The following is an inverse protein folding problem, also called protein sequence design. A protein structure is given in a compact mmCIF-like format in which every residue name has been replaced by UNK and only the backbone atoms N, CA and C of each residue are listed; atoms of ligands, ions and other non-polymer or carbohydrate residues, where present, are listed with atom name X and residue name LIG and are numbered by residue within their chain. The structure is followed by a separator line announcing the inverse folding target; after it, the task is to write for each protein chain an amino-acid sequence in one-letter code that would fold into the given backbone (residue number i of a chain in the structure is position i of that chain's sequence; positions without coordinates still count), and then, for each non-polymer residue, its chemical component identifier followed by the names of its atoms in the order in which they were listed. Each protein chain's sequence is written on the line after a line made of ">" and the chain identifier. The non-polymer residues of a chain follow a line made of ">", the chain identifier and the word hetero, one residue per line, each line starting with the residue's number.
data_IF_947428175224
#
_entry.id   IF_947428175224
#
_cell.length_a   1.000
_cell.length_b   1.000
_cell.length_c   1.000
_cell.angle_alpha   90.00
_cell.angle_beta   90.00
_cell.angle_gamma   90.00
#
_symmetry.space_group_name_H-M   'P 1'
#
loop_
_entity.id
_entity.type
_entity.pdbx_description
1 polymer ?
#
# COMPACT_ATOMS: atom_id res chain seq x y z
N UNK A 1 17.82 -53.23 65.16
CA UNK A 1 18.25 -53.65 64.23
C UNK A 1 16.88 -53.75 62.99
N UNK A 2 16.70 -52.31 62.61
CA UNK A 2 15.46 -52.09 61.89
C UNK A 2 15.66 -52.54 60.36
N UNK A 3 14.70 -52.59 60.07
CA UNK A 3 14.64 -52.99 58.32
C UNK A 3 13.67 -52.06 57.66
N UNK A 4 14.44 -51.21 57.23
CA UNK A 4 13.50 -50.60 55.97
C UNK A 4 13.76 -50.35 54.53
N UNK A 5 13.10 -51.65 53.75
CA UNK A 5 13.85 -50.99 52.47
C UNK A 5 12.91 -50.22 51.66
N UNK A 6 12.86 -48.89 51.06
CA UNK A 6 12.29 -48.23 50.13
C UNK A 6 12.88 -47.64 49.60
N UNK A 7 13.90 -48.28 48.27
CA UNK A 7 14.39 -47.00 47.20
C UNK A 7 13.61 -46.72 46.48
N UNK A 8 12.56 -45.66 46.19
CA UNK A 8 12.34 -44.73 45.44
C UNK A 8 13.35 -44.72 44.02
N UNK A 9 12.99 -45.57 42.95
CA UNK A 9 13.48 -45.28 42.13
C UNK A 9 12.46 -43.52 41.52
N UNK A 10 13.74 -42.64 41.70
CA UNK A 10 13.38 -41.30 41.07
C UNK A 10 13.62 -41.77 39.21
N UNK A 11 11.92 -41.90 38.59
CA UNK A 11 12.01 -41.83 37.36
C UNK A 11 12.20 -40.25 37.15
N UNK A 12 12.91 -40.61 36.08
CA UNK A 12 13.69 -38.44 35.64
C UNK A 12 12.67 -38.05 34.81
N UNK A 13 12.20 -36.73 35.57
CA UNK A 13 10.81 -36.27 34.87
C UNK A 13 11.79 -35.32 33.34
N UNK A 14 11.56 -36.13 31.91
CA UNK A 14 12.06 -35.49 30.83
C UNK A 14 11.30 -34.16 30.80
N UNK A 15 12.17 -32.81 31.27
CA UNK A 15 12.03 -31.77 30.75
C UNK A 15 10.69 -31.62 29.24
N UNK A 16 9.59 -31.02 29.76
CA UNK A 16 8.87 -30.76 28.37
C UNK A 16 9.00 -29.76 27.55
N UNK A 17 10.75 -29.30 27.05
CA UNK A 17 11.54 -28.78 26.09
C UNK A 17 11.65 -29.81 24.84
N UNK A 18 11.26 -30.77 24.73
CA UNK A 18 11.29 -31.22 23.08
C UNK A 18 10.38 -31.12 22.18
N UNK A 19 9.28 -30.26 22.60
CA UNK A 19 8.27 -29.74 21.55
C UNK A 19 8.30 -28.53 20.95
N UNK A 20 9.46 -27.64 21.27
CA UNK A 20 9.31 -26.28 20.72
C UNK A 20 9.66 -26.98 18.86
N UNK A 21 8.48 -26.68 18.36
CA UNK A 21 8.51 -26.24 16.71
C UNK A 21 9.56 -25.18 16.60
N UNK A 22 10.26 -25.10 16.17
CA UNK A 22 11.12 -23.88 15.43
C UNK A 22 10.09 -23.05 15.32
N UNK A 23 10.35 -21.67 15.70
CA UNK A 23 9.45 -20.73 14.29
C UNK A 23 10.21 -20.77 13.64
N UNK A 24 9.58 -21.39 12.64
CA UNK A 24 10.04 -21.41 11.31
C UNK A 24 10.06 -19.91 10.58
N UNK A 25 11.23 -19.34 10.44
CA UNK A 25 10.47 -18.23 9.49
C UNK A 25 9.41 -17.98 8.35
N UNK A 26 8.51 -16.98 8.76
CA UNK A 26 7.86 -16.75 7.97
C UNK A 26 8.51 -17.15 5.99
N UNK A 27 7.12 -17.90 5.45
CA UNK A 27 8.22 -18.78 4.53
C UNK A 27 8.14 -17.46 3.09
N UNK A 28 9.40 -17.88 2.40
CA UNK A 28 9.22 -16.91 1.13
C UNK A 28 7.76 -17.01 0.18
N UNK A 29 8.09 -16.34 -0.99
CA UNK A 29 6.75 -16.50 -1.98
C UNK A 29 6.59 -17.83 -2.45
N UNK A 30 5.58 -18.61 -2.16
CA UNK A 30 5.48 -20.09 -2.73
C UNK A 30 5.46 -20.31 -4.52
N UNK A 31 5.57 -19.12 -5.42
CA UNK A 31 5.95 -18.74 -6.55
C UNK A 31 7.76 -18.80 -7.05
N UNK A 32 8.59 -18.58 -5.84
CA UNK A 32 10.00 -19.08 -5.59
C UNK A 32 9.79 -20.25 -5.76
N UNK A 33 9.26 -21.24 -5.31
CA UNK A 33 9.26 -22.60 -4.87
C UNK A 33 9.11 -23.66 -6.69
N UNK A 34 8.90 -23.26 -8.03
CA UNK A 34 8.53 -23.43 -8.87
C UNK A 34 9.46 -22.87 -10.16
N UNK A 35 10.12 -23.29 -11.39
CA UNK A 35 11.13 -22.74 -12.26
C UNK A 35 10.02 -22.23 -12.46
N UNK A 36 10.31 -20.68 -12.91
CA UNK A 36 9.68 -19.67 -13.80
C UNK A 36 7.99 -19.15 -12.84
N UNK A 37 7.66 -19.51 -11.41
CA UNK A 37 6.43 -19.21 -10.89
C UNK A 37 7.18 -17.38 -10.48
N UNK A 38 7.87 -16.51 -10.77
CA UNK A 38 7.84 -15.05 -10.91
C UNK A 38 7.35 -14.47 -11.92
N UNK A 39 7.01 -15.59 -12.28
CA UNK A 39 5.89 -15.03 -14.18
C UNK A 39 4.44 -14.67 -13.36
N UNK A 40 4.03 -16.31 -12.77
CA UNK A 40 2.44 -16.29 -12.06
C UNK A 40 2.25 -15.46 -11.32
N UNK A 41 3.12 -15.08 -10.61
CA UNK A 41 3.69 -13.68 -9.22
C UNK A 41 3.52 -12.58 -9.96
N UNK A 42 3.77 -12.26 -10.64
CA UNK A 42 4.62 -10.72 -11.70
C UNK A 42 2.79 -10.53 -12.26
N UNK A 43 1.81 -11.67 -13.34
CA UNK A 43 0.87 -11.91 -13.58
C UNK A 43 -0.23 -11.79 -12.92
N UNK A 44 -0.22 -12.34 -11.39
CA UNK A 44 -1.06 -11.82 -10.69
C UNK A 44 -0.82 -10.71 -10.30
N UNK A 45 -0.18 -9.61 -9.74
CA UNK A 45 -0.01 -8.64 -9.37
C UNK A 45 -0.64 -7.56 -10.50
N UNK A 46 -0.16 -7.64 -11.84
CA UNK A 46 -0.64 -6.90 -12.69
C UNK A 46 -2.47 -7.22 -12.66
N UNK A 47 -2.17 -7.79 -13.29
CA UNK A 47 -4.05 -8.53 -12.60
C UNK A 47 -4.70 -8.07 -11.43
N UNK A 48 -4.20 -7.95 -10.47
CA UNK A 48 -4.99 -7.26 -9.40
C UNK A 48 -4.43 -5.55 -9.32
N UNK A 49 -3.89 -4.94 -9.85
CA UNK A 49 -3.49 -3.78 -10.73
C UNK A 49 -4.72 -3.20 -11.37
N UNK A 50 -4.61 -3.73 -12.49
CA UNK A 50 -5.68 -3.71 -13.67
C UNK A 50 -6.89 -3.83 -13.05
N UNK A 51 -7.75 -4.67 -12.37
CA UNK A 51 -8.61 -5.60 -11.09
C UNK A 51 -8.93 -3.78 -10.32
N UNK A 52 -8.02 -3.42 -10.05
CA UNK A 52 -8.18 -2.60 -8.59
C UNK A 52 -8.25 -1.03 -9.73
N UNK A 53 -7.73 -0.68 -10.38
CA UNK A 53 -8.05 0.03 -11.57
C UNK A 53 -9.96 0.49 -12.43
N UNK A 54 -9.78 -0.80 -12.73
CA UNK A 54 -11.42 -1.29 -13.32
C UNK A 54 -12.38 -0.78 -11.82
N UNK A 55 -12.28 -1.26 -10.39
CA UNK A 55 -12.83 -0.80 -9.63
C UNK A 55 -13.16 0.62 -9.34
N UNK A 56 -11.78 0.84 -9.21
CA UNK A 56 -11.82 2.69 -8.85
C UNK A 56 -12.55 3.42 -10.01
N UNK A 57 -12.77 3.05 -11.54
CA UNK A 57 -13.14 3.71 -12.16
C UNK A 57 -14.63 3.48 -12.15
N UNK A 58 -15.18 2.17 -12.08
CA UNK A 58 -16.49 1.89 -11.60
C UNK A 58 -17.22 2.83 -10.16
N UNK A 59 -16.12 3.03 -9.22
CA UNK A 59 -16.34 3.85 -7.69
C UNK A 59 -16.56 5.11 -7.52
N UNK A 60 -16.54 5.97 -9.09
CA UNK A 60 -16.48 7.00 -9.22
C UNK A 60 -16.83 8.23 -8.55
N UNK A 61 -18.52 8.11 -7.96
CA UNK A 61 -19.22 8.61 -7.16
C UNK A 61 -19.77 9.79 -7.84
N UNK A 62 -20.31 10.64 -7.02
CA UNK A 62 -20.60 11.98 -7.39
C UNK A 62 -19.79 13.26 -7.28
N UNK A 63 -19.96 14.16 -8.20
CA UNK A 63 -19.27 15.61 -7.97
C UNK A 63 -19.90 16.19 -7.30
N UNK A 64 -20.87 16.39 -6.76
CA UNK A 64 -21.53 17.20 -6.27
C UNK A 64 -20.64 16.89 -4.66
N UNK A 65 -20.91 15.43 -4.38
CA UNK A 65 -20.38 14.80 -2.86
C UNK A 65 -18.82 15.31 -2.90
N UNK A 66 -17.97 14.94 -4.02
CA UNK A 66 -16.28 14.78 -4.11
C UNK A 66 -16.33 16.66 -4.04
N UNK A 67 -16.95 17.59 -4.80
CA UNK A 67 -16.56 19.10 -4.37
C UNK A 67 -17.02 19.83 -3.19
N UNK A 68 -18.00 19.07 -2.58
CA UNK A 68 -18.17 19.66 -1.32
C UNK A 68 -17.65 19.28 0.25
N UNK A 69 -16.52 17.69 0.17
CA UNK A 69 -16.09 17.38 0.56
C UNK A 69 -14.70 18.38 0.48
N UNK A 70 -14.20 18.18 -0.76
CA UNK A 70 -12.98 19.23 -0.95
C UNK A 70 -13.01 20.72 -0.04
N UNK A 71 -14.07 21.14 -0.52
CA UNK A 71 -14.53 22.04 0.28
C UNK A 71 -14.61 22.14 1.81
N UNK A 72 -14.92 21.41 2.66
CA UNK A 72 -14.67 20.83 3.87
C UNK A 72 -13.30 20.87 4.06
N UNK A 73 -12.78 19.88 3.27
CA UNK A 73 -11.25 19.43 3.53
C UNK A 73 -10.14 21.26 3.22
N UNK A 74 -10.39 22.31 2.61
CA UNK A 74 -10.14 23.06 2.68
C UNK A 74 -9.96 24.27 3.61
N UNK A 75 -11.48 23.81 4.16
CA UNK A 75 -11.68 24.70 6.11
C UNK A 75 -11.15 24.26 6.89
N UNK A 76 -10.60 23.09 6.82
CA UNK A 76 -9.92 22.50 8.16
C UNK A 76 -8.47 22.99 7.78
N UNK A 77 -8.01 22.30 6.44
CA UNK A 77 -6.43 23.08 6.01
C UNK A 77 -6.71 24.67 6.39
N UNK A 78 -7.22 25.53 6.15
CA UNK A 78 -7.19 26.99 6.88
C UNK A 78 -7.40 27.18 8.30
N UNK A 79 -8.20 26.60 9.22
CA UNK A 79 -8.15 26.26 10.42
C UNK A 79 -6.61 25.48 11.06
N UNK A 80 -6.80 24.57 10.59
CA UNK A 80 -4.97 24.09 10.96
C UNK A 80 -4.03 25.19 10.43
N UNK A 81 -4.08 26.14 9.69
CA UNK A 81 -3.06 27.06 9.19
C UNK A 81 -2.03 26.09 8.28
N UNK A 82 -2.53 25.17 7.23
CA UNK A 82 -1.88 24.59 6.58
C UNK A 82 -1.92 24.77 5.16
N UNK A 83 -2.97 25.25 4.78
CA UNK A 83 -3.72 25.59 3.01
C UNK A 83 -2.63 26.64 2.63
N UNK A 84 -1.58 26.06 1.84
CA UNK A 84 -0.51 26.67 1.44
C UNK A 84 -0.31 25.77 -0.34
N UNK A 85 -1.64 25.44 -0.65
CA UNK A 85 -1.20 23.97 -1.92
C UNK A 85 -1.62 25.36 -3.44
N UNK A 86 -1.80 26.51 -3.13
CA UNK A 86 -2.02 27.37 -4.02
C UNK A 86 -0.82 28.02 -4.08
N UNK A 87 -0.23 28.69 -3.13
CA UNK A 87 1.26 29.17 -3.19
C UNK A 87 2.37 27.95 -3.52
N UNK A 88 2.15 26.88 -3.53
CA UNK A 88 3.29 26.18 -3.90
C UNK A 88 3.05 26.00 -5.11
N UNK A 89 1.84 25.81 -5.63
CA UNK A 89 1.60 25.36 -7.30
C UNK A 89 2.18 26.72 -8.00
N UNK A 90 1.80 27.86 -7.46
CA UNK A 90 2.17 29.35 -8.44
C UNK A 90 3.96 29.53 -8.21
N UNK A 91 3.98 28.75 -6.91
CA UNK A 91 5.53 29.33 -7.02
C UNK A 91 6.50 28.61 -8.43
N UNK A 92 5.71 27.15 -8.43
CA UNK A 92 6.40 26.24 -9.59
C UNK A 92 5.81 26.68 -10.89
N UNK A 93 4.69 26.91 -11.23
CA UNK A 93 4.18 27.71 -12.44
C UNK A 93 5.04 29.16 -13.17
N UNK A 94 5.96 29.16 -12.12
CA UNK A 94 6.82 30.26 -12.80
C UNK A 94 7.90 29.42 -13.85
N UNK A 95 8.39 28.28 -13.61
CA UNK A 95 9.35 27.19 -14.14
C UNK A 95 8.54 26.12 -15.14
N UNK A 96 8.22 26.31 -15.98
CA UNK A 96 7.43 25.56 -16.83
C UNK A 96 7.80 24.11 -16.91
N UNK A 97 8.90 24.11 -17.21
CA UNK A 97 9.96 23.11 -17.73
C UNK A 97 10.27 21.56 -16.06
N UNK A 98 10.13 22.65 -14.76
CA UNK A 98 9.70 21.94 -13.73
C UNK A 98 8.25 21.21 -13.52
N UNK A 99 7.35 21.95 -14.37
CA UNK A 99 6.23 21.64 -14.18
C UNK A 99 6.13 20.22 -14.95
N UNK A 100 6.45 20.38 -16.28
CA UNK A 100 6.68 18.96 -16.92
C UNK A 100 7.24 17.95 -16.55
N UNK A 101 9.04 17.95 -15.71
CA UNK A 101 8.95 17.60 -14.79
C UNK A 101 7.97 16.44 -13.46
N UNK A 102 7.68 17.78 -13.02
CA UNK A 102 6.69 17.25 -11.99
C UNK A 102 5.22 16.16 -12.43
N UNK A 103 4.52 16.60 -13.96
CA UNK A 103 3.91 15.95 -14.39
C UNK A 103 4.12 14.19 -15.11
N UNK A 104 5.51 14.47 -15.45
CA UNK A 104 6.08 13.23 -15.79
C UNK A 104 6.46 12.42 -14.60
N UNK A 105 6.88 12.82 -13.44
CA UNK A 105 6.71 11.99 -12.31
C UNK A 105 5.83 11.56 -11.58
N UNK A 106 4.62 12.48 -11.40
CA UNK A 106 3.24 12.29 -10.84
C UNK A 106 2.93 10.97 -11.91
N UNK A 107 2.82 10.83 -13.40
CA UNK A 107 1.98 10.05 -13.91
C UNK A 107 3.39 8.60 -14.20
N UNK A 108 4.50 8.81 -13.80
CA UNK A 108 5.45 7.34 -13.81
C UNK A 108 5.90 6.91 -12.30
N UNK A 109 6.46 7.28 -11.59
CA UNK A 109 6.83 6.85 -11.03
C UNK A 109 6.26 6.37 -9.85
N UNK A 110 5.00 6.09 -9.60
CA UNK A 110 4.48 5.50 -8.88
C UNK A 110 3.64 3.69 -9.33
N UNK A 111 4.33 4.27 -10.84
CA UNK A 111 4.01 2.58 -11.83
C UNK A 111 5.47 1.80 -11.71
N UNK A 112 6.43 2.42 -11.76
CA UNK A 112 7.72 2.06 -11.36
C UNK A 112 8.63 1.45 -10.64
N UNK A 113 8.48 2.89 -9.53
CA UNK A 113 9.49 2.37 -7.98
C UNK A 113 8.78 1.39 -7.25
N UNK A 114 7.37 1.06 -6.74
CA UNK A 114 7.15 -0.31 -6.44
C UNK A 114 7.34 -1.46 -6.89
N UNK A 115 6.75 -1.69 -8.02
CA UNK A 115 7.28 -3.13 -8.80
C UNK A 115 9.17 -3.05 -9.07
N UNK A 116 9.89 -2.18 -9.06
CA UNK A 116 11.04 -1.96 -9.14
C UNK A 116 11.49 -2.18 -7.47
N UNK A 117 10.87 -1.84 -6.85
CA UNK A 117 10.96 -2.89 -4.92
C UNK A 117 10.71 -3.92 -4.76
N UNK A 118 9.83 -4.34 -5.24
CA UNK A 118 8.67 -5.69 -5.21
C UNK A 118 10.04 -6.63 -5.75
N UNK A 119 10.82 -6.62 -7.12
CA UNK A 119 11.49 -7.20 -8.01
C UNK A 119 12.93 -7.40 -6.97
N UNK A 120 13.52 -6.35 -6.23
CA UNK A 120 14.54 -5.93 -5.53
C UNK A 120 14.18 -7.45 -4.20
N UNK A 121 13.22 -6.52 -3.23
CA UNK A 121 13.08 -7.73 -2.49
C UNK A 121 12.56 -9.24 -2.38
N UNK A 122 12.09 -9.57 -3.76
CA UNK A 122 11.68 -11.11 -4.26
C UNK A 122 12.67 -11.59 -4.02
N UNK A 123 14.13 -10.67 -4.49
CA UNK A 123 14.90 -11.51 -5.32
C UNK A 123 16.21 -11.86 -3.75
N UNK A 124 15.94 -10.65 -2.62
CA UNK A 124 16.99 -10.21 -1.93
C UNK A 124 16.54 -10.46 -0.39
N UNK A 125 15.51 -10.66 -0.22
CA UNK A 125 14.31 -10.50 0.96
C UNK A 125 12.79 -11.14 1.57
N UNK A 126 13.00 -12.57 0.35
CA UNK A 126 11.55 -12.91 -0.19
C UNK A 126 10.25 -13.02 1.20
N UNK A 127 10.92 -12.96 2.57
CA UNK A 127 10.15 -13.60 3.47
C UNK A 127 9.25 -11.86 3.70
N UNK A 128 10.19 -10.73 3.39
CA UNK A 128 9.47 -9.18 3.14
C UNK A 128 8.78 -8.86 2.16
N UNK A 129 9.12 -9.55 1.07
CA UNK A 129 8.66 -9.05 -0.15
C UNK A 129 7.12 -10.05 0.12
N UNK A 130 6.47 -10.88 0.28
CA UNK A 130 5.33 -11.53 0.73
C UNK A 130 4.45 -10.45 1.72
N UNK A 131 5.04 -10.56 2.62
CA UNK A 131 4.52 -8.96 3.92
C UNK A 131 4.13 -7.90 3.04
N UNK A 132 5.08 -7.44 2.21
CA UNK A 132 5.06 -6.08 1.17
C UNK A 132 3.77 -5.90 0.68
N UNK A 133 3.54 -7.18 -0.20
CA UNK A 133 3.14 -7.49 -1.16
C UNK A 133 1.65 -7.38 -0.39
N UNK A 134 1.56 -8.55 0.46
CA UNK A 134 -0.12 -8.83 1.27
C UNK A 134 -0.41 -7.50 1.63
N UNK A 135 0.42 -6.36 2.28
CA UNK A 135 -0.36 -4.99 2.66
C UNK A 135 -0.41 -4.04 1.42
N UNK A 136 0.56 -4.39 0.11
CA UNK A 136 -0.21 -3.71 -0.95
C UNK A 136 -1.88 -3.89 -1.46
N UNK A 137 -1.61 -5.40 -1.42
CA UNK A 137 -3.06 -6.07 -1.62
C UNK A 137 -4.02 -5.69 -1.29
N UNK A 138 -3.60 -4.98 0.30
CA UNK A 138 -4.74 -4.75 1.52
C UNK A 138 -4.90 -3.23 1.42
N UNK A 139 -3.59 -2.33 0.75
CA UNK A 139 -4.13 -1.07 0.50
C UNK A 139 -4.82 -1.00 -0.67
N UNK A 140 -4.74 -1.76 -2.08
CA UNK A 140 -5.57 -1.78 -3.02
C UNK A 140 -7.01 -2.36 -3.30
N UNK A 141 -7.47 -2.96 -2.17
CA UNK A 141 -8.45 -4.30 -1.88
C UNK A 141 -9.38 -3.56 -1.09
N UNK A 142 -8.91 -2.67 0.00
CA UNK A 142 -9.60 -2.36 1.33
C UNK A 142 -9.30 -0.99 1.74
N UNK A 143 -7.86 -0.56 2.49
CA UNK A 143 -7.79 0.26 3.05
C UNK A 143 -8.26 1.78 1.90
N UNK A 144 -7.67 1.45 0.78
CA UNK A 144 -7.97 2.61 -0.11
C UNK A 144 -9.48 2.66 -0.70
N UNK A 145 -10.01 1.77 -1.33
CA UNK A 145 -11.24 1.28 -1.63
C UNK A 145 -12.54 2.16 -0.42
N UNK A 146 -12.20 2.09 0.60
CA UNK A 146 -12.77 2.45 1.62
C UNK A 146 -12.81 4.23 1.92
N UNK A 147 -11.52 4.10 1.67
CA UNK A 147 -11.17 6.08 2.04
C UNK A 147 -12.31 6.11 0.59
N UNK A 148 -12.12 6.01 -0.56
CA UNK A 148 -12.76 6.90 -1.54
C UNK A 148 -14.34 6.45 -1.46
N UNK A 149 -14.74 5.26 -0.82
CA UNK A 149 -16.10 5.22 -1.06
C UNK A 149 -16.80 5.97 0.09
N UNK A 150 -16.02 6.10 1.56
CA UNK A 150 -16.15 6.69 2.64
C UNK A 150 -16.33 8.47 2.33
N UNK A 151 -15.22 8.97 1.62
CA UNK A 151 -15.10 10.34 1.35
C UNK A 151 -14.42 10.55 0.13
N UNK A 152 -15.02 10.48 -0.79
CA UNK A 152 -14.55 10.79 -2.46
C UNK A 152 -14.64 12.46 -1.99
N UNK A 153 -13.02 12.78 -2.68
CA UNK A 153 -13.05 14.24 -3.10
C UNK A 153 -12.59 15.05 -4.19
N UNK A 154 -13.11 15.98 -4.75
CA UNK A 154 -11.98 16.66 -5.67
C UNK A 154 -10.98 17.24 -5.57
N UNK A 155 -9.80 17.00 -6.09
CA UNK A 155 -8.63 17.62 -6.00
C UNK A 155 -8.79 18.60 -6.14
N UNK A 156 -7.24 19.76 -6.00
CA UNK A 156 -7.60 20.78 -6.49
C UNK A 156 -7.31 21.97 -7.62
N UNK A 157 -7.00 21.10 -8.51
CA UNK A 157 -7.23 21.47 -9.91
C UNK A 157 -8.43 21.35 -10.22
N UNK A 158 -8.97 20.29 -10.05
CA UNK A 158 -10.75 20.47 -10.54
C UNK A 158 -11.42 21.06 -9.59
N UNK A 159 -11.09 21.82 -8.81
CA UNK A 159 -12.06 22.83 -7.86
C UNK A 159 -12.44 24.23 -8.90
N UNK A 160 -13.72 24.79 -8.30
CA UNK A 160 -14.20 25.68 -9.61
C UNK A 160 -13.02 26.63 -9.73
N UNK A 161 -12.44 27.72 -11.04
CA UNK A 161 -11.81 28.59 -11.27
C UNK A 161 -11.18 29.82 -10.26
N UNK A 162 -12.57 30.05 -9.47
CA UNK A 162 -12.00 31.23 -8.09
C UNK A 162 -11.11 30.39 -7.19
N UNK A 163 -10.73 28.98 -7.10
CA UNK A 163 -9.85 28.83 -6.34
C UNK A 163 -8.36 29.36 -6.95
N UNK A 164 -8.51 29.23 -8.27
CA UNK A 164 -7.04 29.77 -8.73
C UNK A 164 -6.62 28.51 -9.23
N UNK A 165 -6.33 27.60 -9.16
CA UNK A 165 -5.18 26.17 -9.28
C UNK A 165 -5.63 25.70 -11.16
N UNK A 166 -4.59 25.49 -11.05
CA UNK A 166 -3.99 25.05 -12.65
C UNK A 166 -4.24 23.50 -13.00
N UNK A 167 -4.95 22.88 -13.94
CA UNK A 167 -4.96 21.69 -14.18
C UNK A 167 -3.94 21.84 -15.14
N UNK A 168 -2.44 21.04 -14.49
CA UNK A 168 -1.31 21.11 -14.94
C UNK A 168 -1.08 20.01 -16.16
N UNK A 169 -1.97 19.10 -15.84
CA UNK A 169 -1.90 17.72 -16.47
C UNK A 169 -2.02 18.19 -17.87
N UNK A 170 -2.97 18.87 -18.13
CA UNK A 170 -3.55 18.97 -19.87
C UNK A 170 -3.31 20.25 -20.12
N UNK A 171 -2.16 21.17 -19.39
CA UNK A 171 -1.75 22.59 -19.97
C UNK A 171 -0.34 22.47 -20.49
N UNK A 172 0.52 21.00 -19.36
CA UNK A 172 1.77 21.41 -19.78
C UNK A 172 2.31 19.81 -19.98
N UNK A 173 3.69 19.73 -20.33
CA UNK A 173 3.69 18.50 -21.47
C UNK A 173 3.53 17.09 -19.97
N UNK A 174 3.18 15.75 -20.63
CA UNK A 174 2.95 15.18 -19.87
C UNK A 174 2.85 13.87 -20.68
N UNK A 175 3.26 12.48 -20.13
CA UNK A 175 2.63 11.03 -20.73
C UNK A 175 1.65 10.51 -19.84
N UNK A 176 0.75 10.25 -21.56
CA UNK A 176 -0.88 9.85 -21.20
C UNK A 176 -1.29 10.93 -21.66
N UNK A 177 -2.88 9.46 -21.63
CA UNK A 177 -3.90 10.75 -22.03
C UNK A 177 -4.22 11.35 -20.95
N UNK A 178 -4.66 13.20 -21.96
CA UNK A 178 -4.61 13.89 -20.63
C UNK A 178 -5.77 14.87 -21.21
N UNK A 179 -7.24 15.02 -20.67
CA UNK A 179 -8.30 15.96 -21.55
C UNK A 179 -8.48 17.36 -20.34
N UNK A 180 -9.29 17.98 -21.23
CA UNK A 180 -9.73 19.06 -20.26
C UNK A 180 -10.96 18.28 -19.72
N UNK A 181 -11.26 18.88 -18.02
CA UNK A 181 -12.60 18.71 -17.56
C UNK A 181 -13.58 19.37 -17.90
N UNK A 182 -14.91 18.57 -18.53
CA UNK A 182 -15.79 18.85 -19.04
C UNK A 182 -17.21 18.10 -17.48
N UNK A 183 -18.02 19.07 -17.77
CA UNK A 183 -19.43 18.09 -16.76
C UNK A 183 -20.53 18.15 -18.20
N UNK A 184 -21.15 17.27 -18.15
CA UNK A 184 -22.37 16.99 -18.91
C UNK A 184 -23.64 18.02 -18.16
N UNK A 185 -24.78 17.66 -18.96
CA UNK A 185 -26.03 18.17 -18.17
C UNK A 185 -26.42 17.79 -17.27
N UNK A 186 -26.06 16.66 -16.68
CA UNK A 186 -26.66 16.12 -15.34
C UNK A 186 -25.62 16.65 -13.74
N UNK A 187 -24.34 17.59 -14.67
CA UNK A 187 -23.51 17.72 -13.69
C UNK A 187 -22.54 17.19 -13.35
N UNK A 188 -22.21 16.24 -13.80
CA UNK A 188 -21.12 14.89 -13.74
C UNK A 188 -20.07 15.11 -14.68
N UNK A 189 -18.83 14.56 -14.52
CA UNK A 189 -17.84 14.67 -15.38
C UNK A 189 -18.43 13.93 -16.91
N UNK A 190 -18.77 14.05 -17.71
CA UNK A 190 -18.19 13.36 -19.22
C UNK A 190 -18.08 11.71 -19.37
N UNK A 191 -18.52 11.17 -19.33
CA UNK A 191 -18.45 9.73 -19.66
C UNK A 191 -16.46 9.21 -20.80
N UNK A 192 -17.06 9.73 -21.29
CA UNK A 192 -15.60 10.32 -22.71
C UNK A 192 -14.52 10.92 -21.53
N UNK A 193 -14.64 11.76 -20.98
CA UNK A 193 -13.29 12.24 -20.13
C UNK A 193 -12.89 10.98 -18.61
N UNK A 194 -13.87 10.46 -18.46
CA UNK A 194 -14.10 9.41 -17.05
C UNK A 194 -12.80 8.34 -18.27
N UNK A 195 -13.61 7.70 -19.38
CA UNK A 195 -12.80 6.83 -19.96
C UNK A 195 -11.99 6.75 -20.51
N UNK A 196 -10.76 8.13 -20.68
CA UNK A 196 -9.60 8.60 -20.69
C UNK A 196 -8.82 8.76 -19.54
N UNK A 197 -9.25 9.37 -18.64
CA UNK A 197 -8.87 9.67 -17.77
C UNK A 197 -8.81 8.87 -16.03
N UNK A 198 -9.46 8.16 -16.26
CA UNK A 198 -10.55 7.47 -14.76
C UNK A 198 -10.75 8.31 -13.72
N UNK A 199 -10.83 7.96 -12.20
CA UNK A 199 -11.18 8.44 -11.35
C UNK A 199 -10.97 9.62 -10.83
N UNK A 200 -11.82 10.18 -10.85
CA UNK A 200 -11.59 11.87 -11.00
C UNK A 200 -11.50 12.08 -9.68
N UNK A 201 -12.20 11.59 -8.65
CA UNK A 201 -12.69 11.94 -7.18
C UNK A 201 -12.03 10.87 -6.02
N UNK A 202 -11.29 10.00 -6.65
CA UNK A 202 -10.33 9.21 -5.42
C UNK A 202 -9.49 9.87 -4.93
N UNK A 203 -9.43 11.30 -4.68
CA UNK A 203 -8.47 12.22 -4.17
C UNK A 203 -7.95 11.76 -2.55
N UNK A 204 -8.92 11.15 -1.88
CA UNK A 204 -8.40 10.79 -0.44
C UNK A 204 -8.56 9.38 -0.06
N UNK A 205 -7.67 8.64 0.35
CA UNK A 205 -6.04 8.75 0.46
C UNK A 205 -5.72 8.83 -0.61
N UNK A 206 -3.80 9.52 -0.71
CA UNK A 206 -3.29 9.55 -1.92
C UNK A 206 -2.89 8.57 -2.34
N UNK A 207 -2.84 7.47 -3.17
CA UNK A 207 -2.09 6.36 -3.41
C UNK A 207 -0.73 6.73 -4.12
N UNK A 208 -0.31 7.65 -4.53
CA UNK A 208 0.87 8.16 -4.76
C UNK A 208 2.21 8.07 -3.55
N UNK A 209 1.41 8.76 -2.77
CA UNK A 209 1.99 9.20 -1.44
C UNK A 209 1.60 7.91 -0.47
N UNK A 210 0.72 6.96 -0.39
CA UNK A 210 0.75 5.68 0.02
C UNK A 210 1.76 4.89 -0.40
N UNK A 211 1.80 4.46 -1.40
CA UNK A 211 3.10 3.65 -2.29
C UNK A 211 4.17 4.13 -1.98
N UNK A 212 4.28 5.26 -2.61
CA UNK A 212 5.71 5.80 -1.48
C UNK A 212 6.17 5.33 -0.44
N UNK A 213 5.65 5.50 0.31
CA UNK A 213 5.36 5.57 1.95
C UNK A 213 5.69 3.63 2.55
N UNK A 214 4.99 3.22 1.71
CA UNK A 214 5.52 1.76 1.37
C UNK A 214 6.56 1.08 1.33
N UNK A 215 7.08 1.78 0.34
CA UNK A 215 8.13 1.67 -0.58
C UNK A 215 9.30 1.82 0.63
N UNK A 216 9.05 3.02 1.03
CA UNK A 216 10.05 3.50 2.17
C UNK A 216 10.01 1.98 3.46
N UNK A 217 8.62 2.06 3.77
CA UNK A 217 8.48 0.84 4.85
C UNK A 217 9.22 -0.67 4.16
N UNK A 218 9.20 -1.17 2.90
CA UNK A 218 9.02 -2.26 2.33
C UNK A 218 11.05 -2.05 2.18
N UNK A 219 11.53 -1.43 1.76
CA UNK A 219 13.32 -1.06 1.33
C UNK A 219 13.79 -1.00 2.85
N UNK A 220 13.59 -0.40 3.85
CA UNK A 220 14.40 0.56 4.69
C UNK A 220 15.01 -0.39 5.68
N UNK A 221 14.83 -1.81 6.00
CA UNK A 221 15.01 -2.76 6.93
C UNK A 221 16.70 -3.67 6.32
N UNK A 222 16.32 -3.90 4.76
CA UNK A 222 16.58 -4.30 3.46
C UNK A 222 18.23 -3.52 3.26
N UNK A 223 18.24 -2.05 3.39
CA UNK A 223 19.34 -1.44 2.75
C UNK A 223 19.91 -1.17 4.11
N UNK A 224 21.39 -1.05 3.95
CA UNK A 224 22.41 -0.58 4.99
C UNK A 224 23.00 0.60 4.84
N UNK A 225 23.00 1.30 3.90
CA UNK A 225 24.45 2.69 2.97
C UNK A 225 23.40 3.93 4.09
N UNK A 226 23.53 4.81 4.02
CA UNK A 226 23.34 5.54 4.42
C UNK A 226 22.83 6.71 2.89
N UNK A 227 23.60 6.65 2.42
CA UNK A 227 22.82 7.73 0.86
C UNK A 227 21.90 6.72 0.26
N UNK A 228 21.69 5.35 0.55
CA UNK A 228 20.50 4.53 0.14
C UNK A 228 19.07 4.80 1.19
N UNK A 229 19.20 5.28 1.99
CA UNK A 229 18.19 5.77 2.58
C UNK A 229 17.78 7.10 2.68
N UNK A 230 19.12 7.88 2.13
CA UNK A 230 18.60 9.27 2.07
C UNK A 230 17.54 9.56 0.60
N UNK A 231 18.11 8.31 -0.14
CA UNK A 231 17.49 8.43 -1.92
C UNK A 231 15.74 7.37 -1.55
N UNK A 232 15.72 6.83 -0.39
CA UNK A 232 14.32 5.96 -0.23
C UNK A 232 13.65 7.11 -0.01
N UNK A 233 14.61 7.70 0.78
CA UNK A 233 13.42 9.05 1.68
C UNK A 233 13.38 10.22 0.58
N UNK A 234 13.80 10.43 -0.05
CA UNK A 234 13.73 11.70 -1.28
C UNK A 234 12.29 11.05 -2.31
N UNK A 235 12.44 9.61 -2.27
CA UNK A 235 10.74 9.22 -2.78
C UNK A 235 9.49 9.94 -2.52
N UNK A 236 9.45 9.84 -1.29
CA UNK A 236 8.29 10.37 -1.05
C UNK A 236 7.91 11.97 -0.82
N UNK A 237 8.73 12.51 -0.59
CA UNK A 237 9.28 13.98 -0.59
C UNK A 237 9.15 14.35 -1.75
N UNK A 238 9.69 13.60 -2.95
CA UNK A 238 9.37 14.20 -4.50
C UNK A 238 7.73 13.92 -4.61
N UNK A 239 7.37 12.48 -4.14
CA UNK A 239 5.62 12.51 -4.42
C UNK A 239 4.88 13.75 -3.86
N UNK A 240 5.58 14.04 -2.70
CA UNK A 240 4.44 15.03 -2.19
C UNK A 240 4.53 16.43 -2.80
N UNK A 241 6.19 16.65 -3.30
CA UNK A 241 6.46 17.59 -3.92
C UNK A 241 5.25 17.81 -5.78
N UNK A 242 5.63 16.45 -6.46
CA UNK A 242 4.74 16.57 -7.66
C UNK A 242 3.10 16.67 -7.34
N UNK A 243 2.37 15.96 -6.59
CA UNK A 243 1.23 16.13 -6.03
C UNK A 243 0.83 17.45 -6.16
N UNK A 244 1.52 18.25 -5.37
CA UNK A 244 1.27 19.64 -5.04
C UNK A 244 1.46 20.78 -5.96
N UNK A 245 2.58 19.91 -6.82
CA UNK A 245 3.13 21.21 -7.79
C UNK A 245 1.87 21.32 -8.97
N UNK A 246 1.35 19.90 -9.26
CA UNK A 246 0.54 19.32 -10.05
C UNK A 246 -0.83 19.72 -9.33
N UNK A 247 -1.01 20.25 -8.51
CA UNK A 247 -2.45 20.52 -8.13
C UNK A 247 -3.50 19.34 -8.20
N UNK A 248 -2.83 17.90 -7.90
CA UNK A 248 -3.32 16.33 -7.74
C UNK A 248 -3.72 16.17 -6.42
N UNK A 249 -4.00 16.81 -5.40
CA UNK A 249 -3.97 16.17 -3.90
C UNK A 249 -3.77 17.37 -3.13
N UNK A 250 -4.79 17.52 -1.83
CA UNK A 250 -4.77 18.54 -1.10
C UNK A 250 -3.77 17.90 0.07
N UNK A 251 -3.47 18.72 1.35
CA UNK A 251 -2.42 18.63 2.23
C UNK A 251 -2.39 17.65 3.14
N UNK A 252 -3.75 17.46 2.95
CA UNK A 252 -4.44 16.80 4.26
C UNK A 252 -4.94 15.31 3.52
N UNK A 253 -4.63 15.15 2.74
CA UNK A 253 -4.33 13.58 1.55
C UNK A 253 -3.51 12.58 1.97
N UNK A 254 -2.28 13.44 2.30
CA UNK A 254 -1.12 13.09 3.24
C UNK A 254 -1.35 12.38 4.12
N UNK A 255 -2.00 12.97 4.97
CA UNK A 255 -2.26 12.31 6.40
C UNK A 255 -3.19 11.12 6.63
N UNK A 256 -4.22 11.29 5.62
CA UNK A 256 -4.98 10.12 5.03
C UNK A 256 -4.03 8.87 4.52
N UNK A 257 -3.12 9.61 4.00
CA UNK A 257 -2.11 8.07 3.14
C UNK A 257 -1.12 7.52 4.06
N UNK A 258 -0.95 8.46 5.03
CA UNK A 258 -0.31 8.15 6.82
C UNK A 258 -1.23 7.16 7.24
N UNK A 259 -2.31 7.17 7.56
CA UNK A 259 -3.29 6.34 8.38
C UNK A 259 -3.52 5.17 7.61
N UNK A 260 -3.72 5.40 6.13
CA UNK A 260 -3.88 3.98 5.23
C UNK A 260 -2.83 3.22 4.84
N UNK A 261 -1.48 3.66 5.45
CA UNK A 261 -0.51 2.64 5.11
C UNK A 261 -0.42 2.00 6.57
N UNK A 262 -0.46 2.66 7.76
CA UNK A 262 -0.35 2.35 8.66
C UNK A 262 -1.18 0.74 8.97
N UNK A 263 -2.56 1.45 9.19
CA UNK A 263 -3.68 0.57 8.86
C UNK A 263 -3.79 -0.96 7.98
N UNK A 264 -3.18 -0.84 6.50
CA UNK A 264 -2.86 -1.91 5.84
C UNK A 264 -1.99 -2.74 6.36
N UNK A 265 -0.92 -1.89 6.81
CA UNK A 265 0.41 -2.86 7.51
C UNK A 265 0.10 -3.54 9.35
N UNK A 266 -0.99 -2.84 9.65
CA UNK A 266 -1.42 -3.77 10.99
C UNK A 266 -2.09 -4.77 10.36
N UNK A 267 -2.92 -5.06 9.49
CA UNK A 267 -3.86 -5.43 9.17
C UNK A 267 -3.01 -6.71 8.62
N UNK A 268 -1.98 -6.34 6.89
CA UNK A 268 -0.96 -7.74 7.08
C UNK A 268 -0.27 -8.49 7.90
N UNK A 269 0.28 -7.37 9.12
CA UNK A 269 1.06 -8.62 10.61
C UNK A 269 -0.14 -8.97 11.12
N UNK A 270 -1.42 -8.82 11.12
CA UNK A 270 -2.01 -9.74 12.11
C UNK A 270 -2.93 -10.79 10.97
N UNK A 271 -2.65 -10.78 9.86
CA UNK A 271 -3.14 -11.92 8.60
C UNK A 271 -2.12 -12.74 8.76
N UNK A 272 -0.82 -12.29 8.70
CA UNK A 272 0.12 -13.04 9.28
C UNK A 272 0.68 -13.89 10.49
N UNK A 273 0.26 -13.17 11.15
CA UNK A 273 0.19 -13.97 12.88
C UNK A 273 -0.62 -14.75 12.75
N UNK A 274 -2.24 -14.64 12.23
CA UNK A 274 -3.25 -15.52 12.06
C UNK A 274 -2.59 -16.92 11.51
N UNK A 275 -2.06 -17.05 10.14
CA UNK A 275 -2.14 -17.66 9.41
C UNK A 275 -1.01 -18.52 9.87
N UNK A 276 0.29 -17.93 10.78
CA UNK A 276 1.26 -18.25 11.76
C UNK A 276 0.83 -19.57 12.48
N UNK A 277 0.44 -18.98 13.49
CA UNK A 277 -0.53 -19.80 14.16
C UNK A 277 -1.52 -20.97 13.99
N UNK A 278 -1.99 -20.81 12.48
CA UNK A 278 -2.99 -21.73 12.09
C UNK A 278 -1.89 -22.88 11.55
N UNK A 279 -1.28 -22.83 10.56
CA UNK A 279 0.12 -23.24 10.45
C UNK A 279 0.93 -24.52 11.27
N UNK A 280 0.57 -23.66 12.52
CA UNK A 280 1.91 -24.27 13.92
C UNK A 280 0.81 -25.25 14.26
N UNK A 281 -0.40 -24.99 14.65
CA UNK A 281 -1.64 -26.00 15.06
C UNK A 281 -1.36 -26.80 13.70
N UNK A 282 -1.88 -26.59 12.71
CA UNK A 282 -1.75 -28.32 11.75
C UNK A 282 -0.40 -29.07 12.02
N UNK A 283 0.92 -28.02 12.24
CA UNK A 283 1.89 -29.24 12.55
C UNK A 283 1.68 -30.16 13.46
N UNK A 284 1.46 -29.03 14.54
CA UNK A 284 1.34 -30.25 16.15
C UNK A 284 0.61 -31.09 15.87
N UNK A 285 -1.11 -30.73 15.24
CA UNK A 285 -1.77 -32.04 15.07
C UNK A 285 -1.43 -32.96 14.29
N UNK A 286 -0.77 -32.65 13.02
CA UNK A 286 0.11 -33.59 12.55
C UNK A 286 1.08 -35.03 13.05
N UNK A 287 1.95 -34.20 13.82
CA UNK A 287 3.16 -35.11 14.27
C UNK A 287 2.39 -35.83 15.61
N UNK A 288 1.43 -35.36 16.24
CA UNK A 288 0.39 -36.32 17.21
C UNK A 288 -0.65 -37.38 16.84
N UNK A 289 -1.26 -37.16 15.62
CA UNK A 289 -1.26 -38.02 14.53
C UNK A 289 -0.46 -39.03 14.15
N UNK A 290 0.71 -38.33 13.84
CA UNK A 290 2.09 -39.53 13.41
C UNK A 290 2.71 -40.37 14.14
N UNK A 291 2.14 -39.87 16.01
CA UNK A 291 3.02 -40.46 17.49
C UNK A 291 1.94 -41.69 17.32
N UNK A 292 0.48 -41.05 17.20
CA UNK A 292 -0.48 -42.39 17.32
C UNK A 292 -0.18 -43.74 16.58
N UNK A 293 -0.37 -43.37 14.83
CA UNK A 293 -0.18 -44.23 13.97
C UNK A 293 1.38 -44.87 14.52
N UNK A 294 2.61 -44.46 14.90
CA UNK A 294 3.66 -45.48 15.28
C UNK A 294 3.98 -46.13 16.25
N UNK A 295 2.90 -46.00 17.33
CA UNK A 295 2.18 -46.88 18.64
C UNK A 295 2.10 -48.63 18.42
N UNK A 296 2.98 -49.36 18.09
CA UNK A 296 2.67 -50.82 18.27
C UNK A 296 1.82 -51.09 19.57
N UNK A 297 1.05 -51.65 19.39
CA UNK A 297 0.20 -52.55 20.59
C UNK A 297 1.12 -53.08 21.25
N UNK A 298 1.36 -52.73 22.60
CA UNK A 298 1.87 -53.59 24.19
C UNK A 298 0.75 -54.75 23.70
N UNK A 299 1.71 -55.87 23.35
CA UNK A 299 1.77 -57.33 23.84
C UNK A 299 2.66 -57.75 24.81
#
# INVERSE_FOLDING_TARGET
>A
MTIDDTARVAVPEQPAAALAVPESAPPGPLSARVRGGWILEAVALLGAAVLHELLRNAEMGKAAVALRNAKTLNSIERWLGIYHELEVQRFFLNWPFLIDCWNVYYSTAHFLVPPAIAVFLYLKAPARYVRMRNTFLIMLFITGPIGWLVFPVSPPAYLPKSYGFVDTQVKYFNIGPHVPLRYGPDGEPRQDIVDAIGNLYGGMPSHHVSWSLLCVVAIWPVVKRRWVKGLVLLHPLLTIGAITATGQHHFIDIAGSCIEVALALLLGIALERALGRRRARRQRRNLERGLAVGTPPNT
#
